data_IF_814193272340
#
_entry.id   IF_814193272340
#
_cell.length_a   1.000
_cell.length_b   1.000
_cell.length_c   1.000
_cell.angle_alpha   90.00
_cell.angle_beta   90.00
_cell.angle_gamma   90.00
#
_symmetry.space_group_name_H-M   'P 1'
#
loop_
_entity.id
_entity.type
_entity.pdbx_description
1 polymer ?
#
# COMPACT_ATOMS: atom_id res chain seq x y z
N UNK A 1 34.86 6.57 -15.93
CA UNK A 1 35.97 7.42 -16.00
C UNK A 1 34.25 9.09 -15.66
N UNK A 2 34.85 9.63 -14.19
CA UNK A 2 33.91 10.31 -13.73
C UNK A 2 34.18 11.78 -15.27
N UNK A 3 33.00 12.57 -15.01
CA UNK A 3 33.09 14.23 -15.53
C UNK A 3 34.55 14.45 -15.59
N UNK A 4 35.07 14.41 -14.65
CA UNK A 4 36.47 14.68 -15.00
C UNK A 4 38.22 14.14 -15.25
N UNK A 5 37.26 12.79 -15.86
CA UNK A 5 38.69 12.03 -16.78
C UNK A 5 39.04 11.05 -15.68
N UNK A 6 38.84 11.32 -14.41
CA UNK A 6 39.47 9.96 -13.56
C UNK A 6 38.74 8.85 -13.87
N UNK A 7 39.86 7.68 -13.75
CA UNK A 7 39.45 6.40 -13.71
C UNK A 7 38.19 5.91 -12.44
N UNK A 8 37.51 5.54 -12.05
CA UNK A 8 37.03 4.87 -11.48
C UNK A 8 36.83 3.63 -11.12
N UNK A 9 36.94 2.53 -9.95
CA UNK A 9 36.85 1.06 -9.46
C UNK A 9 35.82 0.97 -9.58
N UNK A 10 35.14 -0.07 -10.34
CA UNK A 10 33.67 -0.79 -9.93
C UNK A 10 33.90 -2.30 -9.28
N UNK A 11 34.93 -2.68 -9.54
CA UNK A 11 35.03 -4.26 -8.66
C UNK A 11 33.90 -4.34 -7.66
N UNK A 12 34.04 -3.95 -6.76
CA UNK A 12 33.47 -3.81 -5.46
C UNK A 12 32.04 -3.66 -5.64
N UNK A 13 31.43 -2.90 -6.65
CA UNK A 13 30.14 -2.70 -6.64
C UNK A 13 28.71 -3.77 -6.94
N UNK A 14 27.85 -3.36 -6.95
CA UNK A 14 26.60 -4.65 -7.06
C UNK A 14 25.92 -3.38 -8.17
N UNK A 15 26.00 -3.49 -9.01
CA UNK A 15 25.05 -2.55 -9.89
C UNK A 15 23.62 -3.18 -10.23
N UNK A 16 22.79 -2.37 -10.08
CA UNK A 16 21.36 -2.83 -10.16
C UNK A 16 20.78 -1.83 -11.44
N UNK A 17 19.85 -2.09 -12.22
CA UNK A 17 19.48 -2.10 -13.32
C UNK A 17 17.56 -1.87 -13.26
N UNK A 18 16.91 -1.28 -13.30
CA UNK A 18 15.46 -1.07 -13.42
C UNK A 18 15.06 -0.60 -15.20
N UNK A 19 13.85 -1.45 -15.17
CA UNK A 19 13.14 -1.07 -16.87
C UNK A 19 11.60 -1.51 -16.85
N UNK A 20 11.21 -1.42 -17.24
CA UNK A 20 9.59 -1.64 -17.51
C UNK A 20 9.62 -2.13 -18.78
N UNK A 21 10.14 -2.84 -19.55
CA UNK A 21 10.22 -3.47 -21.26
C UNK A 21 9.19 -4.56 -20.84
N UNK A 22 8.69 -4.90 -21.97
CA UNK A 22 7.39 -5.99 -21.67
C UNK A 22 5.93 -5.51 -20.61
N UNK A 23 6.14 -4.48 -19.85
CA UNK A 23 4.91 -3.97 -19.64
C UNK A 23 3.51 -3.52 -20.24
N UNK A 24 3.88 -3.17 -21.25
CA UNK A 24 2.62 -3.26 -21.96
C UNK A 24 1.86 -4.14 -22.56
N UNK A 25 2.79 -5.06 -23.02
CA UNK A 25 2.24 -6.87 -23.37
C UNK A 25 1.51 -7.28 -21.98
N UNK A 26 2.00 -7.17 -21.11
CA UNK A 26 1.54 -8.13 -19.74
C UNK A 26 0.02 -7.26 -19.45
N UNK A 27 -0.42 -5.90 -19.79
CA UNK A 27 -1.33 -5.59 -19.48
C UNK A 27 -2.58 -5.64 -20.45
N UNK A 28 -2.43 -6.20 -22.03
CA UNK A 28 -3.04 -6.47 -22.59
C UNK A 28 -3.06 -7.93 -22.83
N UNK A 29 -2.31 -9.31 -22.58
CA UNK A 29 -3.24 -10.24 -22.16
C UNK A 29 -4.19 -10.93 -20.86
N UNK A 30 -4.46 -9.74 -19.98
CA UNK A 30 -5.48 -9.60 -18.80
C UNK A 30 -6.41 -9.44 -19.60
N UNK A 31 -6.65 -9.01 -20.79
CA UNK A 31 -8.15 -8.57 -21.16
C UNK A 31 -8.25 -9.82 -21.70
N UNK A 32 -8.15 -10.55 -22.06
CA UNK A 32 -8.26 -11.86 -23.50
C UNK A 32 -8.82 -12.53 -22.45
N UNK A 33 -9.80 -12.68 -21.64
CA UNK A 33 -10.55 -13.47 -20.44
C UNK A 33 -10.46 -14.49 -20.60
N UNK A 34 -9.22 -15.53 -19.40
CA UNK A 34 -9.68 -16.74 -19.18
C UNK A 34 -9.65 -16.90 -17.46
N UNK A 35 -10.76 -17.70 -16.99
CA UNK A 35 -10.68 -17.45 -15.99
C UNK A 35 -9.71 -18.04 -14.92
N UNK A 36 -10.27 -18.12 -13.94
CA UNK A 36 -9.10 -18.72 -12.23
C UNK A 36 -7.92 -19.44 -12.84
N UNK A 37 -7.17 -18.79 -13.04
CA UNK A 37 -6.03 -19.89 -13.83
C UNK A 37 -4.89 -19.80 -11.95
N UNK A 38 -4.74 -20.37 -11.66
CA UNK A 38 -3.56 -20.52 -10.39
C UNK A 38 -2.38 -19.75 -10.98
N UNK A 39 -1.85 -18.62 -9.80
CA UNK A 39 -1.15 -17.47 -9.92
C UNK A 39 0.40 -17.68 -10.15
N UNK A 40 0.57 -18.64 -10.23
CA UNK A 40 1.82 -19.93 -10.28
C UNK A 40 2.22 -20.00 -11.34
N UNK A 41 1.48 -20.43 -12.34
CA UNK A 41 1.09 -20.85 -13.80
C UNK A 41 1.47 -19.38 -14.90
N UNK A 42 0.50 -18.43 -14.07
CA UNK A 42 0.39 -16.63 -14.41
C UNK A 42 2.24 -16.52 -14.65
N UNK A 43 2.25 -16.55 -13.99
CA UNK A 43 3.71 -15.96 -13.59
C UNK A 43 4.60 -16.33 -14.18
N UNK A 44 5.10 -17.86 -13.62
CA UNK A 44 6.09 -18.31 -15.22
C UNK A 44 6.02 -17.72 -16.61
N UNK A 45 4.66 -17.66 -17.10
CA UNK A 45 4.47 -17.65 -18.37
C UNK A 45 4.77 -16.01 -18.73
N UNK A 46 4.56 -15.01 -17.51
CA UNK A 46 4.66 -13.65 -17.74
C UNK A 46 6.35 -13.51 -17.86
N UNK A 47 7.13 -14.50 -17.05
CA UNK A 47 8.38 -14.14 -16.64
C UNK A 47 9.23 -14.96 -18.33
N UNK A 48 8.30 -15.88 -18.86
CA UNK A 48 8.68 -16.22 -20.01
C UNK A 48 8.52 -14.85 -21.71
N UNK A 49 7.07 -14.67 -21.23
CA UNK A 49 7.26 -13.59 -22.36
C UNK A 49 8.20 -12.09 -22.12
N UNK A 50 8.22 -12.04 -20.66
CA UNK A 50 9.21 -10.83 -20.37
C UNK A 50 10.37 -10.97 -20.83
N UNK A 51 11.11 -12.40 -20.71
CA UNK A 51 12.47 -12.99 -20.75
C UNK A 51 12.38 -12.48 -22.69
N UNK A 52 11.38 -13.01 -23.76
CA UNK A 52 11.50 -12.70 -24.93
C UNK A 52 11.59 -11.41 -25.35
N UNK A 53 10.89 -10.80 -24.41
CA UNK A 53 10.80 -8.86 -24.93
C UNK A 53 12.03 -8.32 -24.53
N UNK A 54 12.84 -8.76 -23.46
CA UNK A 54 13.86 -8.68 -23.18
C UNK A 54 15.22 -8.56 -24.23
N UNK A 55 15.04 -10.00 -24.83
CA UNK A 55 15.80 -10.27 -25.79
C UNK A 55 15.39 -9.47 -27.36
N UNK A 56 14.06 -8.71 -27.47
CA UNK A 56 14.48 -8.09 -28.43
C UNK A 56 14.63 -6.78 -28.23
N UNK A 57 14.92 -6.28 -27.23
CA UNK A 57 15.32 -4.94 -26.92
C UNK A 57 16.91 -4.15 -26.24
N UNK A 58 17.57 -5.72 -26.08
CA UNK A 58 19.10 -5.56 -25.19
C UNK A 58 19.34 -6.57 -25.88
N UNK A 59 20.81 -6.48 -26.56
CA UNK A 59 21.60 -7.25 -26.83
C UNK A 59 22.40 -8.57 -26.22
N UNK A 60 22.39 -9.71 -26.99
CA UNK A 60 22.77 -10.49 -26.52
C UNK A 60 24.01 -10.61 -25.60
N UNK A 61 24.88 -10.34 -26.00
CA UNK A 61 26.23 -9.54 -25.07
C UNK A 61 26.43 -9.14 -24.11
N UNK A 62 25.02 -8.16 -23.92
CA UNK A 62 24.18 -7.46 -22.75
C UNK A 62 24.08 -8.24 -21.61
N UNK A 63 22.93 -9.01 -22.13
CA UNK A 63 22.14 -9.87 -21.24
C UNK A 63 23.00 -11.12 -20.65
N UNK A 64 23.75 -11.67 -21.91
CA UNK A 64 24.70 -12.31 -20.89
C UNK A 64 25.99 -11.93 -19.78
N UNK A 65 25.59 -11.00 -19.43
CA UNK A 65 26.67 -10.32 -18.54
C UNK A 65 25.97 -10.15 -16.95
N UNK A 66 24.50 -10.32 -17.23
CA UNK A 66 23.93 -10.13 -16.24
C UNK A 66 24.05 -11.14 -15.45
N UNK A 67 24.44 -10.75 -13.84
CA UNK A 67 24.18 -12.10 -12.64
C UNK A 67 23.12 -12.87 -12.93
N UNK A 68 21.75 -11.88 -12.54
CA UNK A 68 20.04 -12.39 -12.55
C UNK A 68 19.07 -11.33 -12.69
N UNK A 69 18.43 -11.67 -13.22
CA UNK A 69 17.33 -10.86 -14.20
C UNK A 69 16.22 -11.11 -12.96
N UNK A 70 15.49 -10.53 -12.02
CA UNK A 70 14.39 -10.34 -11.06
C UNK A 70 13.34 -9.73 -11.69
N UNK A 71 12.14 -10.87 -12.43
CA UNK A 71 10.97 -10.41 -12.34
C UNK A 71 9.56 -10.13 -11.35
N UNK A 72 9.70 -8.81 -11.23
CA UNK A 72 8.36 -8.59 -10.28
C UNK A 72 6.79 -8.46 -10.60
N UNK A 73 6.18 -9.35 -9.64
CA UNK A 73 4.75 -9.92 -10.00
C UNK A 73 3.95 -8.77 -9.80
N UNK A 74 2.26 -8.86 -10.22
CA UNK A 74 1.48 -7.60 -9.96
C UNK A 74 0.95 -8.19 -8.18
N UNK A 75 0.90 -7.02 -7.89
CA UNK A 75 0.42 -6.83 -6.49
C UNK A 75 -0.46 -7.39 -6.25
N UNK A 76 -0.85 -8.23 -4.99
CA UNK A 76 -2.26 -8.66 -4.50
C UNK A 76 -3.00 -8.04 -3.79
N UNK A 77 -4.13 -7.89 -3.25
CA UNK A 77 -4.88 -7.25 -2.09
C UNK A 77 -4.21 -7.09 -1.20
N UNK A 78 -3.76 -8.88 -0.70
CA UNK A 78 -2.94 -8.82 0.78
C UNK A 78 -1.94 -7.49 0.62
N UNK A 79 -0.95 -7.88 -0.25
CA UNK A 79 0.52 -6.62 -0.38
C UNK A 79 0.30 -5.52 -0.71
N UNK A 80 -1.33 -5.24 -0.79
CA UNK A 80 -1.75 -3.92 -0.98
C UNK A 80 -1.90 -3.28 0.15
N UNK A 81 -2.99 -4.04 1.45
CA UNK A 81 -3.14 -3.88 2.53
C UNK A 81 -1.73 -3.57 3.48
N UNK A 82 -0.26 -4.34 3.00
CA UNK A 82 0.52 -4.56 4.01
C UNK A 82 1.29 -2.92 3.25
N UNK A 83 1.13 -2.94 2.26
CA UNK A 83 1.74 -1.32 1.35
C UNK A 83 0.74 -0.17 2.35
N UNK A 84 -0.29 -0.35 2.41
CA UNK A 84 -1.29 0.89 3.16
C UNK A 84 -0.67 0.80 4.62
N UNK A 85 -0.05 -0.56 5.21
CA UNK A 85 -0.50 -0.36 6.85
C UNK A 85 1.40 0.27 6.66
N UNK A 86 2.08 -0.20 5.62
CA UNK A 86 3.39 0.70 6.23
C UNK A 86 3.26 2.29 5.60
N UNK A 87 2.38 3.11 5.47
CA UNK A 87 2.39 4.72 4.90
C UNK A 87 1.66 4.83 5.97
N UNK A 88 0.38 3.82 6.75
CA UNK A 88 -0.48 4.52 7.90
C UNK A 88 1.18 4.60 9.17
N UNK A 89 1.82 3.41 9.24
CA UNK A 89 2.53 3.62 10.36
C UNK A 89 3.34 5.18 10.55
N UNK A 90 3.34 5.58 9.37
CA UNK A 90 4.06 7.03 9.52
C UNK A 90 3.61 8.22 9.87
N UNK A 91 2.03 7.94 9.31
CA UNK A 91 1.23 8.71 9.32
C UNK A 91 1.12 8.31 10.85
N UNK A 92 0.73 7.19 11.87
CA UNK A 92 0.61 7.16 12.99
C UNK A 92 1.63 7.18 13.97
N UNK A 93 3.10 7.45 13.52
CA UNK A 93 4.20 7.71 14.51
C UNK A 93 3.83 9.58 14.21
N UNK A 94 3.79 10.25 13.13
CA UNK A 94 3.38 11.59 13.01
C UNK A 94 2.04 12.11 14.29
N UNK A 95 1.55 11.63 14.28
CA UNK A 95 0.10 11.91 15.01
C UNK A 95 0.27 11.70 16.79
N UNK A 96 1.15 10.34 17.19
CA UNK A 96 1.95 10.17 18.63
C UNK A 96 2.69 11.04 19.13
N UNK A 97 3.74 11.72 17.98
CA UNK A 97 4.72 13.17 18.08
C UNK A 97 3.51 14.23 18.48
N UNK A 98 2.05 14.08 18.03
CA UNK A 98 1.41 15.38 18.82
C UNK A 98 0.35 15.08 19.65
N UNK A 99 0.67 13.57 20.93
CA UNK A 99 0.15 13.07 21.23
C UNK A 99 -0.90 12.47 21.07
N UNK A 100 -1.14 11.73 20.24
CA UNK A 100 -3.08 11.14 19.73
C UNK A 100 -2.26 9.86 19.09
N UNK A 101 -2.64 8.49 19.58
CA UNK A 101 -3.03 7.25 18.86
C UNK A 101 -3.76 6.92 18.15
N UNK A 102 -3.74 6.96 16.37
CA UNK A 102 -4.10 6.35 15.43
C UNK A 102 -4.72 5.10 15.30
N UNK A 103 -5.47 4.91 15.23
CA UNK A 103 -6.39 3.35 14.82
C UNK A 103 -6.96 3.14 13.36
N UNK A 104 -6.83 2.83 12.99
CA UNK A 104 -7.70 2.57 11.53
C UNK A 104 -7.86 1.30 11.36
N UNK A 105 -9.76 1.11 11.09
CA UNK A 105 -10.55 -0.01 10.85
C UNK A 105 -10.28 -0.48 9.41
N UNK A 106 -10.36 -1.74 9.39
CA UNK A 106 -10.37 -2.37 8.44
C UNK A 106 -10.44 -1.83 6.74
N UNK A 107 -11.88 -1.86 7.10
CA UNK A 107 -13.24 -1.16 6.26
C UNK A 107 -12.09 0.13 5.46
N UNK A 108 -11.58 0.99 6.93
CA UNK A 108 -10.81 2.43 6.20
C UNK A 108 -9.52 1.80 5.08
N UNK A 109 -9.01 0.67 5.27
CA UNK A 109 -8.09 0.30 4.44
C UNK A 109 -8.77 0.09 3.40
N UNK A 110 -9.31 -0.84 2.99
CA UNK A 110 -10.24 -1.56 2.04
C UNK A 110 -10.82 0.13 1.36
N UNK A 111 -11.01 0.98 2.20
CA UNK A 111 -11.59 1.68 1.37
C UNK A 111 -10.00 3.08 0.63
N UNK A 112 -9.47 2.97 1.24
CA UNK A 112 -8.26 3.74 1.00
C UNK A 112 -7.22 2.77 -0.30
N UNK A 113 -7.45 1.37 -0.29
CA UNK A 113 -6.95 0.73 -1.25
C UNK A 113 -7.49 0.85 -2.86
N UNK A 114 -9.15 0.64 -2.42
CA UNK A 114 -10.26 1.05 -3.49
C UNK A 114 -10.27 2.20 -4.31
N UNK A 115 -9.51 3.08 -3.63
CA UNK A 115 -9.93 4.72 -4.09
C UNK A 115 -8.16 4.91 -4.49
N UNK A 116 -6.75 4.14 -3.90
CA UNK A 116 -5.84 4.31 -4.25
C UNK A 116 -5.07 3.19 -5.16
N UNK A 117 -5.97 2.52 -5.73
CA UNK A 117 -4.98 1.96 -6.82
C UNK A 117 -5.63 2.09 -8.14
N UNK A 118 -4.79 2.07 -9.14
CA UNK A 118 -4.63 1.79 -10.50
C UNK A 118 -4.61 1.10 -11.43
N UNK A 119 -5.31 0.00 -12.24
CA UNK A 119 -4.92 -0.81 -12.69
C UNK A 119 -3.98 -1.03 -13.41
N UNK A 120 -3.02 0.42 -14.31
CA UNK A 120 -2.16 0.97 -15.06
C UNK A 120 -0.56 1.00 -14.30
N UNK A 121 -1.38 1.90 -12.96
CA UNK A 121 -0.23 2.16 -12.08
C UNK A 121 -0.02 1.60 -11.00
N UNK A 122 -0.99 0.84 -10.83
CA UNK A 122 -0.54 -0.07 -9.38
C UNK A 122 -0.47 0.62 -7.89
N UNK A 123 0.21 0.21 -6.72
CA UNK A 123 -0.47 1.25 -5.73
C UNK A 123 0.65 2.32 -5.97
N UNK A 124 1.05 3.19 -7.06
CA UNK A 124 1.98 4.54 -6.89
C UNK A 124 0.55 5.29 -6.47
N UNK A 125 -1.00 5.67 -6.71
CA UNK A 125 -1.64 6.73 -6.37
C UNK A 125 -1.86 6.34 -4.84
N UNK A 126 -1.26 5.17 -4.53
CA UNK A 126 -2.50 5.04 -3.30
C UNK A 126 -1.98 5.81 -1.89
N UNK A 127 -0.58 6.31 -2.10
CA UNK A 127 0.48 7.45 -1.15
C UNK A 127 -0.91 8.80 -1.18
N UNK A 128 -1.26 9.00 -2.38
CA UNK A 128 -2.34 10.44 -2.44
C UNK A 128 -3.18 10.23 -2.19
N UNK A 129 -3.86 9.04 -2.27
CA UNK A 129 -5.25 8.58 -1.63
C UNK A 129 -5.15 8.67 -0.11
N UNK A 130 -4.43 8.41 0.71
CA UNK A 130 -3.77 8.44 2.15
C UNK A 130 -3.76 9.99 2.44
N UNK A 131 -3.11 10.86 1.60
CA UNK A 131 -2.80 12.35 1.79
C UNK A 131 -4.03 12.36 1.84
N UNK A 132 -4.83 12.48 0.45
CA UNK A 132 -6.45 13.60 0.41
C UNK A 132 -7.43 12.69 0.73
N UNK A 133 -7.60 11.62 1.54
CA UNK A 133 -8.70 11.09 2.18
C UNK A 133 -8.43 10.91 3.60
N UNK A 134 -7.52 10.58 4.33
CA UNK A 134 -7.02 10.79 5.37
C UNK A 134 -6.23 11.62 5.89
N UNK A 135 -5.00 12.23 5.64
CA UNK A 135 -3.87 13.27 6.46
C UNK A 135 -5.16 14.48 6.21
N UNK A 136 -5.54 15.17 4.74
CA UNK A 136 -6.37 16.24 5.26
C UNK A 136 -7.64 15.88 5.58
N UNK A 137 -8.56 15.06 5.95
CA UNK A 137 -9.03 15.31 7.13
C UNK A 137 -8.99 15.13 8.24
N UNK A 138 -7.67 14.33 8.76
CA UNK A 138 -7.14 14.68 10.65
C UNK A 138 -6.95 15.89 10.42
N UNK A 139 -6.03 16.35 9.36
CA UNK A 139 -5.52 17.90 9.66
C UNK A 139 -6.77 18.90 10.21
N UNK A 140 -7.90 19.01 9.13
CA UNK A 140 -9.07 19.39 9.02
C UNK A 140 -9.43 19.57 10.64
N UNK A 141 -10.00 17.90 10.94
CA UNK A 141 -10.06 17.55 12.18
C UNK A 141 -9.52 18.30 13.13
N UNK A 142 -8.14 18.23 13.24
CA UNK A 142 -7.33 18.67 14.55
C UNK A 142 -7.41 20.27 14.22
N UNK A 143 -7.51 21.17 13.22
CA UNK A 143 -7.94 22.29 13.27
C UNK A 143 -8.77 23.15 13.67
N UNK A 144 -10.19 22.08 13.39
CA UNK A 144 -11.11 22.35 14.56
C UNK A 144 -11.58 22.06 15.95
N UNK A 145 -10.46 21.79 16.48
CA UNK A 145 -10.32 21.14 17.47
C UNK A 145 -11.29 19.77 17.82
N UNK A 146 -11.40 19.34 17.21
CA UNK A 146 -12.36 18.32 17.37
C UNK A 146 -12.29 16.59 18.60
N UNK A 147 -10.96 17.10 18.61
CA UNK A 147 -10.07 16.33 19.27
C UNK A 147 -9.55 16.76 20.57
N UNK A 148 -9.87 17.98 20.87
CA UNK A 148 -9.80 18.52 22.22
C UNK A 148 -9.70 17.52 23.49
N UNK A 149 -9.14 17.37 24.23
CA UNK A 149 -9.28 16.59 25.30
C UNK A 149 -9.27 14.83 25.00
N UNK A 150 -8.93 14.52 23.87
CA UNK A 150 -8.76 12.91 23.11
C UNK A 150 -7.34 12.59 22.83
N UNK A 151 -6.89 11.32 23.48
CA UNK A 151 -5.95 10.68 23.19
C UNK A 151 -5.42 9.40 22.10
N UNK A 152 -6.78 9.29 21.36
CA UNK A 152 -7.35 8.45 20.23
C UNK A 152 -8.12 8.52 19.54
N UNK A 153 -7.68 8.36 18.12
CA UNK A 153 -8.05 8.73 16.86
C UNK A 153 -8.84 7.38 16.10
N UNK A 154 -9.97 7.22 16.24
CA UNK A 154 -10.29 6.22 15.50
C UNK A 154 -10.95 6.57 13.67
N UNK A 155 -10.26 5.74 12.72
CA UNK A 155 -10.99 5.75 11.35
C UNK A 155 -11.28 4.79 10.86
N UNK A 156 -12.99 5.05 10.54
CA UNK A 156 -13.96 3.88 9.88
C UNK A 156 -14.10 4.62 8.35
N UNK A 157 -15.30 3.69 8.31
CA UNK A 157 -16.11 4.17 6.69
C UNK A 157 -17.25 4.53 7.15
N UNK A 158 -17.61 5.91 6.83
CA UNK A 158 -19.13 6.09 6.90
C UNK A 158 -19.93 5.54 5.94
N UNK A 159 -20.65 4.83 5.46
CA UNK A 159 -21.54 4.59 4.24
C UNK A 159 -22.50 5.52 4.12
N UNK A 160 -23.15 6.13 3.04
CA UNK A 160 -24.06 7.33 2.60
C UNK A 160 -25.24 7.22 2.76
N UNK A 161 -26.21 8.06 3.69
CA UNK A 161 -27.45 7.57 4.05
C UNK A 161 -28.10 7.91 3.14
N UNK A 162 -27.89 8.07 1.85
CA UNK A 162 -28.56 8.24 0.41
C UNK A 162 -28.11 7.41 -0.65
N UNK A 163 -29.09 6.80 -1.65
CA UNK A 163 -28.59 6.78 -2.96
C UNK A 163 -27.60 7.62 -3.82
N UNK A 164 -27.64 8.38 -3.51
CA UNK A 164 -26.45 9.37 -4.76
C UNK A 164 -25.05 10.01 -3.74
N UNK A 165 -24.74 9.59 -2.21
CA UNK A 165 -23.65 9.59 -1.83
C UNK A 165 -22.54 8.97 -1.97
N UNK A 166 -21.35 9.17 -1.89
CA UNK A 166 -20.33 8.45 -1.92
C UNK A 166 -19.55 8.12 -0.39
N UNK A 167 -19.21 6.76 -0.18
CA UNK A 167 -18.66 6.54 1.32
C UNK A 167 -17.43 7.29 1.47
N UNK A 168 -17.18 7.58 2.62
CA UNK A 168 -16.35 8.67 3.20
C UNK A 168 -15.61 8.34 4.18
N UNK A 169 -14.32 8.58 4.76
CA UNK A 169 -13.56 8.68 5.92
C UNK A 169 -14.27 9.05 6.97
N UNK A 170 -14.48 8.17 8.15
CA UNK A 170 -15.28 9.00 9.76
C UNK A 170 -13.78 8.94 10.83
N UNK A 171 -13.51 10.07 11.08
CA UNK A 171 -12.74 10.31 12.19
C UNK A 171 -13.73 10.41 14.04
N UNK A 172 -13.10 9.11 14.55
CA UNK A 172 -13.94 9.02 16.09
C UNK A 172 -12.75 9.55 17.06
N UNK A 173 -12.94 10.67 17.49
CA UNK A 173 -11.67 10.90 19.16
C UNK A 173 -12.56 10.19 20.01
N UNK A 174 -11.53 9.25 21.02
CA UNK A 174 -12.16 8.78 22.08
C UNK A 174 -10.80 9.35 23.79
N UNK A 175 -11.19 9.35 24.37
CA UNK A 175 -10.05 9.68 25.70
C UNK A 175 -9.95 8.08 26.16
N UNK A 176 -9.02 8.31 26.56
CA UNK A 176 -8.68 7.09 27.46
C UNK A 176 -9.23 6.41 28.49
N UNK A 177 -10.26 7.41 28.91
CA UNK A 177 -10.83 6.56 30.48
C UNK A 177 -12.00 5.59 29.91
N UNK A 178 -12.43 5.18 28.81
CA UNK A 178 -13.83 4.22 28.30
C UNK A 178 -13.46 3.24 28.48
N UNK A 179 -12.28 2.34 28.55
CA UNK A 179 -11.86 0.80 28.67
C UNK A 179 -11.80 0.38 30.18
N UNK A 180 -12.81 0.47 31.13
CA UNK A 180 -12.73 0.08 32.28
C UNK A 180 -13.33 -1.29 32.28
N UNK A 181 -12.84 -2.99 31.83
CA UNK A 181 -13.40 -3.74 31.87
C UNK A 181 -14.83 -3.60 33.06
N UNK A 182 -16.02 -4.64 32.53
CA UNK A 182 -16.57 -5.11 33.19
C UNK A 182 -16.06 -5.50 34.59
N UNK A 183 -16.31 -5.69 35.96
CA UNK A 183 -16.50 -6.72 36.81
C UNK A 183 -16.85 -8.23 36.16
N UNK A 184 -16.15 -9.11 35.73
CA UNK A 184 -16.96 -10.21 35.95
C UNK A 184 -17.11 -10.82 37.18
N UNK A 185 -18.49 -11.03 37.62
CA UNK A 185 -19.45 -10.88 38.46
C UNK A 185 -19.30 -12.44 39.20
N UNK A 186 -18.50 -12.62 40.50
CA UNK A 186 -18.61 -13.26 40.94
C UNK A 186 -19.75 -13.62 41.26
N UNK A 187 -19.77 -15.41 41.14
CA UNK A 187 -20.98 -16.43 41.39
C UNK A 187 -20.58 -16.53 42.89
N UNK A 188 -21.69 -16.36 43.95
CA UNK A 188 -21.39 -16.66 45.16
C UNK A 188 -22.30 -18.25 44.91
N UNK A 189 -21.28 -19.09 45.25
CA UNK A 189 -21.32 -20.46 45.70
C UNK A 189 -22.20 -20.42 46.81
N UNK A 190 -23.44 -19.94 47.10
CA UNK A 190 -24.36 -20.23 48.25
C UNK A 190 -25.11 -22.01 48.80
N UNK A 191 -24.37 -22.82 49.64
CA UNK A 191 -25.06 -23.73 50.42
C UNK A 191 -25.51 -25.50 49.39
#
# INVERSE_FOLDING_TARGET
TDSFGRHVDFKNTILIMTSNVGAHRITHQDEFGFGRRDENITYEKMKDTLKIEMESHFRPEFLNRLDEILVFRKLTHDDMIHIVDLELAKLAKRMRERGFQLEVAKEAKDFLIEHGTDEKFGARPLRRAIENHLEDALSEAMLRGEFVGKSHVRVTVQLPTSDEGKPKLRLEGASTESESPEPVGAHADGT
#
